data_IF_397302506337
#
_entry.id   IF_397302506337
#
_cell.length_a   1.000
_cell.length_b   1.000
_cell.length_c   1.000
_cell.angle_alpha   90.00
_cell.angle_beta   90.00
_cell.angle_gamma   90.00
#
_symmetry.space_group_name_H-M   'P 1'
#
loop_
_entity.id
_entity.type
_entity.pdbx_description
1 polymer ?
#
# COMPACT_ATOMS: atom_id res chain seq x y z
N UNK A 1 -60.84 -36.18 -10.97
CA UNK A 1 -61.01 -34.72 -10.00
C UNK A 1 -60.46 -36.10 -9.09
N UNK A 2 -58.72 -35.39 -9.19
CA UNK A 2 -58.14 -34.55 -8.40
C UNK A 2 -57.82 -34.30 -6.86
N UNK A 3 -56.39 -35.02 -6.61
CA UNK A 3 -56.04 -34.44 -5.00
C UNK A 3 -55.30 -35.58 -4.49
N UNK A 4 -54.13 -35.98 -3.81
CA UNK A 4 -53.23 -34.95 -3.91
C UNK A 4 -51.93 -35.64 -2.88
N UNK A 5 -51.08 -36.47 -3.49
CA UNK A 5 -49.77 -37.10 -3.04
C UNK A 5 -48.93 -35.59 -2.83
N UNK A 6 -48.51 -35.61 -1.41
CA UNK A 6 -47.54 -34.24 -1.42
C UNK A 6 -46.00 -35.07 -1.01
N UNK A 7 -45.35 -35.46 -1.96
CA UNK A 7 -44.40 -36.10 -2.08
C UNK A 7 -43.13 -34.48 -1.29
N UNK A 8 -42.48 -34.45 -0.61
CA UNK A 8 -41.22 -33.42 -0.08
C UNK A 8 -39.85 -34.51 -1.07
N UNK A 9 -39.66 -34.01 -1.70
CA UNK A 9 -38.46 -33.87 -2.42
C UNK A 9 -37.55 -33.08 -1.13
N UNK A 10 -36.77 -33.62 -0.65
CA UNK A 10 -35.77 -33.40 0.15
C UNK A 10 -34.18 -33.39 -1.24
N UNK A 11 -34.14 -32.31 -1.71
CA UNK A 11 -33.26 -31.77 -2.57
C UNK A 11 -31.72 -31.90 -1.70
N UNK A 12 -31.28 -32.61 -1.03
CA UNK A 12 -29.50 -32.47 -0.61
C UNK A 12 -28.98 -31.80 -2.11
N UNK A 13 -28.87 -30.49 -2.05
CA UNK A 13 -27.72 -29.72 -2.67
C UNK A 13 -26.83 -29.70 -1.64
N UNK A 14 -26.00 -30.89 -2.41
CA UNK A 14 -24.49 -31.00 -1.55
C UNK A 14 -23.66 -29.47 -2.10
N UNK A 15 -23.58 -28.31 -1.36
CA UNK A 15 -22.75 -27.64 -1.31
C UNK A 15 -21.27 -27.91 -1.48
N UNK A 16 -20.81 -28.61 -2.70
CA UNK A 16 -19.64 -28.52 -3.21
C UNK A 16 -18.47 -27.20 -2.99
N UNK A 17 -18.45 -26.70 -1.93
CA UNK A 17 -17.02 -25.39 -1.44
C UNK A 17 -16.15 -26.53 -1.15
N UNK A 18 -15.66 -27.42 -2.05
CA UNK A 18 -14.28 -27.35 -2.29
C UNK A 18 -13.57 -25.93 -2.52
N UNK A 19 -13.21 -25.55 -1.17
CA UNK A 19 -12.24 -24.17 -1.47
C UNK A 19 -10.96 -24.85 -2.27
N UNK A 20 -10.91 -24.31 -3.59
CA UNK A 20 -10.06 -24.28 -4.64
C UNK A 20 -9.24 -23.53 -4.29
N UNK A 21 -8.35 -22.87 -3.08
CA UNK A 21 -7.46 -21.89 -2.97
C UNK A 21 -6.84 -22.16 -4.80
N UNK A 22 -7.02 -21.75 -5.55
CA UNK A 22 -6.17 -21.79 -6.71
C UNK A 22 -4.96 -20.85 -6.88
N UNK A 23 -4.19 -21.61 -6.59
CA UNK A 23 -2.46 -20.83 -6.68
C UNK A 23 -2.95 -19.86 -7.57
N UNK A 24 -2.85 -18.31 -7.12
CA UNK A 24 -3.05 -17.27 -8.53
C UNK A 24 -1.17 -17.44 -8.55
N UNK A 25 -1.25 -17.81 -9.43
CA UNK A 25 0.88 -17.68 -9.46
C UNK A 25 1.12 -16.84 -11.30
N UNK A 26 1.90 -16.02 -11.27
CA UNK A 26 2.14 -15.37 -12.25
C UNK A 26 2.99 -15.91 -13.07
N UNK A 27 2.60 -16.41 -14.57
CA UNK A 27 3.08 -16.77 -15.06
C UNK A 27 3.73 -15.82 -16.67
N UNK A 28 3.67 -14.24 -15.62
CA UNK A 28 3.75 -13.02 -16.92
C UNK A 28 2.86 -11.88 -16.64
N UNK A 29 3.15 -11.11 -16.76
CA UNK A 29 2.23 -9.83 -16.83
C UNK A 29 1.49 -9.22 -17.65
N UNK A 30 0.27 -9.40 -17.74
CA UNK A 30 -0.77 -9.47 -18.29
C UNK A 30 -0.70 -7.52 -18.56
N UNK A 31 -0.77 -6.81 -19.75
CA UNK A 31 -0.65 -5.39 -20.23
C UNK A 31 -1.96 -4.75 -19.72
N UNK A 32 -2.98 -5.68 -19.37
CA UNK A 32 -4.43 -5.13 -18.89
C UNK A 32 -4.61 -5.19 -17.17
N UNK A 33 -3.56 -5.28 -16.84
CA UNK A 33 -3.24 -5.47 -14.85
C UNK A 33 -2.37 -4.11 -14.79
N UNK A 34 -1.53 -3.80 -15.76
CA UNK A 34 -1.08 -3.02 -15.08
C UNK A 34 -1.67 -1.64 -14.97
N UNK A 35 -2.37 -1.08 -15.04
CA UNK A 35 -3.28 0.20 -14.74
C UNK A 35 -3.54 -0.18 -12.82
N UNK A 36 -3.55 -1.56 -12.73
CA UNK A 36 -4.02 -2.21 -11.43
C UNK A 36 -2.97 -2.16 -10.21
N UNK A 37 -1.63 -2.43 -11.03
CA UNK A 37 -0.48 -2.58 -10.53
C UNK A 37 0.35 -0.90 -10.36
N UNK A 38 -0.23 -0.19 -11.02
CA UNK A 38 0.34 1.06 -11.27
C UNK A 38 -0.77 2.06 -9.43
N UNK A 39 -1.96 1.62 -9.78
CA UNK A 39 -2.75 2.11 -8.54
C UNK A 39 -2.38 1.26 -6.72
N UNK A 40 -1.76 0.41 -7.34
CA UNK A 40 -1.26 -0.51 -6.01
C UNK A 40 0.08 0.05 -5.55
N UNK A 41 1.11 0.39 -6.47
CA UNK A 41 2.24 1.13 -6.09
C UNK A 41 1.70 2.80 -5.91
N UNK A 42 0.90 3.15 -6.14
CA UNK A 42 0.18 5.02 -5.96
C UNK A 42 0.16 5.05 -4.46
N UNK A 43 -0.04 3.82 -4.18
CA UNK A 43 -0.87 3.86 -2.38
C UNK A 43 0.43 4.37 -1.84
N UNK A 44 1.61 4.00 -2.57
CA UNK A 44 3.10 4.20 -1.56
C UNK A 44 3.74 5.37 -2.19
N UNK A 45 3.74 5.53 -2.81
CA UNK A 45 4.53 6.99 -3.96
C UNK A 45 3.76 8.30 -3.50
N UNK A 46 2.35 7.97 -3.50
CA UNK A 46 1.56 9.19 -2.78
C UNK A 46 1.39 9.38 -1.41
N UNK A 47 2.22 8.70 -0.82
CA UNK A 47 2.70 9.01 0.74
C UNK A 47 4.24 9.19 1.05
N UNK A 48 4.51 9.51 -0.50
CA UNK A 48 6.46 9.95 -0.18
C UNK A 48 7.26 8.58 -0.28
N UNK A 49 6.60 7.53 0.19
CA UNK A 49 7.37 5.95 -0.12
C UNK A 49 8.18 6.21 -1.72
N UNK A 50 9.00 6.27 -1.68
CA UNK A 50 9.78 5.98 -3.68
C UNK A 50 11.29 5.39 -2.98
N UNK A 51 11.19 4.81 -2.14
CA UNK A 51 12.64 3.78 -1.64
C UNK A 51 12.16 3.03 -0.47
N UNK A 52 12.16 2.04 -0.80
CA UNK A 52 11.77 0.05 -0.18
C UNK A 52 12.36 0.07 -0.13
N UNK A 53 13.83 -0.85 0.44
CA UNK A 53 15.40 -1.31 0.58
C UNK A 53 14.44 -2.89 0.61
N UNK A 54 15.06 -3.36 -0.59
CA UNK A 54 15.20 -4.98 0.43
C UNK A 54 15.41 -5.60 1.71
N UNK A 55 14.45 -5.97 2.17
CA UNK A 55 14.45 -6.00 4.07
C UNK A 55 13.57 -5.25 4.50
N UNK A 56 12.92 -4.40 3.99
CA UNK A 56 11.81 -3.46 4.22
C UNK A 56 12.26 -2.19 4.84
N UNK A 57 11.07 -1.75 5.38
CA UNK A 57 11.21 -0.77 6.05
C UNK A 57 11.63 -0.42 7.61
N UNK A 58 12.30 0.50 7.83
CA UNK A 58 12.80 0.98 9.60
C UNK A 58 11.24 1.19 10.54
N UNK A 59 11.65 0.88 11.65
CA UNK A 59 10.30 1.04 12.71
C UNK A 59 10.08 1.66 12.56
N UNK A 60 10.40 2.69 12.57
CA UNK A 60 10.32 4.41 12.67
C UNK A 60 9.18 4.60 10.63
N UNK A 61 9.69 4.41 9.59
CA UNK A 61 9.04 4.04 8.60
C UNK A 61 7.76 3.48 8.61
N UNK A 62 7.69 2.39 9.15
CA UNK A 62 6.71 1.57 9.01
C UNK A 62 5.90 2.04 9.97
N UNK A 63 5.69 2.30 11.30
CA UNK A 63 4.91 3.12 11.74
C UNK A 63 4.40 4.61 11.18
N UNK A 64 5.09 5.21 10.75
CA UNK A 64 5.08 6.29 9.47
C UNK A 64 4.24 6.10 8.92
N UNK A 65 4.26 4.78 7.84
CA UNK A 65 3.79 4.52 6.56
C UNK A 65 2.45 3.88 7.40
N UNK A 66 1.96 3.61 8.14
CA UNK A 66 0.31 3.25 8.81
C UNK A 66 0.10 4.40 9.04
N UNK A 67 0.41 5.28 9.97
CA UNK A 67 -0.57 6.70 10.44
C UNK A 67 -1.04 7.35 8.74
N UNK A 68 0.37 7.55 8.28
CA UNK A 68 0.18 8.20 6.95
C UNK A 68 -1.45 7.76 5.58
N UNK A 69 -0.86 6.03 5.72
CA UNK A 69 -1.82 5.69 4.85
C UNK A 69 -3.28 5.41 5.23
N UNK A 70 -3.72 5.16 6.49
CA UNK A 70 -4.95 5.39 7.28
C UNK A 70 -4.98 7.07 7.17
N UNK A 71 -4.31 7.88 7.35
CA UNK A 71 -4.49 8.88 7.45
C UNK A 71 -5.60 10.02 5.87
N UNK A 72 -4.96 9.29 5.06
CA UNK A 72 -5.18 9.56 3.77
C UNK A 72 -6.03 8.69 2.98
N UNK A 73 -6.09 7.62 3.34
CA UNK A 73 -7.50 6.37 2.80
C UNK A 73 -8.17 6.09 3.51
N UNK A 74 -7.99 5.81 5.13
CA UNK A 74 -9.09 5.56 6.36
C UNK A 74 -9.26 6.50 7.09
N UNK A 75 -9.70 7.67 7.16
CA UNK A 75 -10.34 8.59 7.84
C UNK A 75 -10.79 8.86 9.14
N UNK A 76 -12.04 7.67 8.93
CA UNK A 76 -12.42 7.18 9.75
C UNK A 76 -12.14 6.26 11.01
N UNK A 77 -10.37 6.01 10.74
CA UNK A 77 -9.61 4.88 11.99
C UNK A 77 -9.12 6.31 12.91
N UNK A 78 -9.53 6.90 12.96
CA UNK A 78 -8.70 8.33 13.76
C UNK A 78 -9.81 8.66 14.27
N UNK A 79 -9.58 8.72 15.79
CA UNK A 79 -10.58 9.20 16.81
C UNK A 79 -9.86 10.85 17.41
N UNK A 80 -10.45 11.60 17.70
CA UNK A 80 -9.91 12.92 18.64
C UNK A 80 -9.26 12.32 19.80
N UNK A 81 -7.86 13.17 20.29
CA UNK A 81 -7.61 12.99 21.33
C UNK A 81 -8.44 13.24 22.34
N UNK A 82 -8.40 12.58 23.44
CA UNK A 82 -9.18 12.95 24.79
C UNK A 82 -8.76 14.24 25.17
N UNK A 83 -7.13 14.58 25.20
CA UNK A 83 -7.08 15.46 26.35
C UNK A 83 -7.08 17.00 25.08
N UNK A 84 -7.26 18.48 25.73
CA UNK A 84 -7.81 19.14 25.31
C UNK A 84 -6.70 20.17 25.11
N UNK A 85 -5.88 20.34 23.48
CA UNK A 85 -4.59 20.67 23.07
C UNK A 85 -3.84 19.79 23.43
N UNK A 86 -3.61 18.39 23.13
CA UNK A 86 -2.55 17.39 23.35
C UNK A 86 -1.46 17.41 22.72
N UNK A 87 -0.58 17.88 23.40
CA UNK A 87 0.74 18.22 22.74
C UNK A 87 1.59 17.43 21.83
N UNK A 88 0.58 16.20 21.61
CA UNK A 88 1.25 15.51 20.57
C UNK A 88 0.43 14.89 19.76
N UNK A 89 -0.60 15.38 19.32
CA UNK A 89 -1.49 15.79 17.97
C UNK A 89 -2.99 15.47 18.57
N UNK A 90 -3.40 16.25 17.58
CA UNK A 90 -5.31 16.39 17.89
C UNK A 90 -6.49 14.66 17.69
N UNK A 91 -5.17 13.83 17.13
CA UNK A 91 -6.08 12.87 16.13
C UNK A 91 -5.25 11.56 16.86
N UNK A 92 -5.78 11.04 17.17
CA UNK A 92 -5.09 9.53 17.95
C UNK A 92 -6.19 8.07 16.91
N UNK A 93 -5.17 6.94 16.97
CA UNK A 93 -5.74 5.78 16.14
C UNK A 93 -4.83 4.52 16.60
N UNK A 94 -5.70 3.99 16.90
CA UNK A 94 -5.17 2.36 17.84
C UNK A 94 -3.95 1.60 16.78
N UNK A 95 -3.18 1.45 17.85
CA UNK A 95 -2.05 0.58 17.07
C UNK A 95 -2.37 -0.54 15.75
N UNK A 96 -3.25 -1.24 16.45
CA UNK A 96 -3.92 -2.56 15.81
C UNK A 96 -4.13 -2.07 14.32
N UNK A 97 -4.83 -0.50 13.82
CA UNK A 97 -4.63 -0.37 12.64
C UNK A 97 -3.22 0.17 11.89
N UNK A 98 -2.27 0.29 12.36
CA UNK A 98 -0.65 0.60 11.95
C UNK A 98 -0.20 -1.07 11.46
N UNK A 99 -0.57 -2.07 12.27
CA UNK A 99 -0.38 -3.88 12.05
C UNK A 99 -1.21 -3.91 10.98
N UNK A 100 -2.70 -3.82 11.04
CA UNK A 100 -3.09 -4.27 10.10
C UNK A 100 -2.85 -3.97 8.47
N UNK A 101 -2.61 -2.15 8.35
CA UNK A 101 -2.27 -1.67 7.28
C UNK A 101 -0.78 -2.09 6.58
N UNK A 102 0.32 -2.71 7.50
CA UNK A 102 1.74 -3.43 7.40
C UNK A 102 1.46 -4.45 6.88
N UNK A 103 0.68 -5.06 7.32
CA UNK A 103 0.16 -6.36 7.54
C UNK A 103 -0.28 -6.61 5.67
N UNK A 104 -1.09 -5.88 5.64
CA UNK A 104 -2.31 -5.33 4.28
C UNK A 104 -1.46 -5.01 2.82
N UNK A 105 -0.43 -4.24 3.08
CA UNK A 105 0.44 -3.83 2.44
C UNK A 105 1.92 -4.07 1.41
N UNK A 106 2.56 -5.14 3.10
CA UNK A 106 4.02 -5.34 3.18
C UNK A 106 3.69 -7.28 3.57
N UNK A 107 3.24 -7.37 3.83
CA UNK A 107 2.97 -8.92 4.59
C UNK A 107 4.11 -8.82 5.84
N UNK A 108 3.89 -7.85 6.93
CA UNK A 108 4.67 -7.54 8.18
C UNK A 108 3.98 -7.59 9.04
N UNK A 109 4.23 -8.64 10.17
CA UNK A 109 3.05 -8.70 11.32
C UNK A 109 3.92 -7.93 11.95
N UNK A 110 3.81 -6.56 12.48
CA UNK A 110 4.28 -6.03 13.79
C UNK A 110 4.03 -5.73 14.52
N UNK A 111 4.31 -5.81 15.83
CA UNK A 111 4.03 -5.45 17.57
C UNK A 111 4.86 -4.83 18.25
N UNK A 112 5.89 -4.33 18.13
CA UNK A 112 6.83 -3.46 18.85
C UNK A 112 6.17 -2.20 18.65
N UNK A 113 4.62 -1.50 19.21
CA UNK A 113 4.50 -0.43 19.42
C UNK A 113 5.37 0.33 20.77
N UNK A 114 5.95 1.29 20.09
CA UNK A 114 6.23 2.39 21.42
C UNK A 114 6.68 4.04 20.56
N UNK A 115 7.23 4.85 21.50
CA UNK A 115 6.84 6.38 21.23
C UNK A 115 8.51 5.97 20.44
N UNK A 116 8.75 6.96 19.65
CA UNK A 116 9.96 7.36 18.28
C UNK A 116 10.08 8.43 18.73
N UNK A 117 10.86 9.37 19.84
CA UNK A 117 11.12 10.25 19.92
C UNK A 117 11.70 11.05 19.12
N UNK A 118 12.55 10.36 18.65
CA UNK A 118 13.79 10.65 17.67
C UNK A 118 13.56 10.78 16.24
N UNK A 119 12.45 10.20 15.90
CA UNK A 119 11.70 10.29 14.75
C UNK A 119 11.72 11.82 14.28
N UNK A 120 10.87 12.12 12.56
CA UNK A 120 10.86 13.18 12.53
C UNK A 120 9.82 13.56 11.41
N UNK A 121 8.51 13.51 11.42
CA UNK A 121 8.16 14.12 12.86
C UNK A 121 8.18 12.54 14.42
N UNK A 122 8.48 13.66 15.53
CA UNK A 122 8.54 12.25 16.79
C UNK A 122 6.91 11.84 16.80
N UNK A 123 7.08 10.53 16.86
CA UNK A 123 5.67 9.62 17.01
C UNK A 123 5.46 9.51 18.41
N UNK A 124 4.18 9.83 19.07
CA UNK A 124 3.91 9.58 20.50
C UNK A 124 3.03 8.33 20.66
N UNK A 125 3.40 7.28 21.23
CA UNK A 125 2.61 5.94 21.57
C UNK A 125 2.35 6.00 23.15
N UNK A 126 0.51 6.06 23.31
CA UNK A 126 0.38 6.21 24.79
C UNK A 126 0.30 4.52 25.49
N UNK A 127 0.92 3.67 24.46
CA UNK A 127 0.46 2.19 25.04
C UNK A 127 -0.85 1.69 24.57
N UNK A 128 -1.67 2.70 23.61
CA UNK A 128 -2.54 1.82 22.70
C UNK A 128 -2.70 2.37 21.73
N UNK A 129 -2.47 3.91 21.40
CA UNK A 129 -2.79 4.75 20.34
C UNK A 129 -1.65 5.35 19.76
N UNK A 130 -1.33 5.51 18.77
CA UNK A 130 -0.41 6.34 18.36
C UNK A 130 -1.28 8.44 18.44
N UNK A 131 -0.50 8.74 18.84
CA UNK A 131 -0.92 10.13 18.55
C UNK A 131 -0.13 10.91 17.66
N UNK A 132 -0.94 11.83 16.70
CA UNK A 132 -0.65 12.41 15.43
C UNK A 132 -1.19 13.81 15.44
N UNK A 133 0.20 14.60 15.13
CA UNK A 133 -0.40 15.92 15.00
C UNK A 133 -0.78 15.87 12.93
N UNK A 134 -1.76 16.26 12.40
CA UNK A 134 -2.58 16.66 10.93
C UNK A 134 -1.05 16.88 10.37
N UNK A 135 -0.42 15.91 9.73
CA UNK A 135 0.50 15.64 8.65
C UNK A 135 0.44 17.02 7.89
N UNK A 136 1.45 17.98 7.81
CA UNK A 136 1.02 18.89 6.59
C UNK A 136 0.95 18.05 5.15
N UNK A 137 0.54 18.84 4.09
CA UNK A 137 0.21 18.72 2.97
C UNK A 137 1.22 17.63 2.21
N UNK A 138 1.96 16.83 2.56
CA UNK A 138 2.84 16.31 1.98
C UNK A 138 3.05 15.94 0.37
N UNK A 139 4.13 15.99 -0.43
CA UNK A 139 4.00 15.93 -1.62
C UNK A 139 3.92 14.44 -2.23
N UNK A 140 3.19 14.38 -2.47
CA UNK A 140 3.08 12.83 -2.75
C UNK A 140 3.80 12.69 -4.42
N UNK A 141 3.66 11.62 -4.91
CA UNK A 141 4.51 11.45 -6.33
C UNK A 141 3.33 10.20 -6.88
N UNK A 142 2.66 10.05 -8.13
CA UNK A 142 2.38 9.54 -9.23
C UNK A 142 3.39 8.63 -9.68
N UNK A 143 3.29 7.63 -10.10
CA UNK A 143 3.42 6.07 -10.65
C UNK A 143 2.72 5.37 -11.82
N UNK A 144 3.48 5.23 -12.80
CA UNK A 144 2.99 4.54 -14.16
C UNK A 144 3.63 3.28 -14.40
N UNK A 145 2.89 1.88 -14.20
CA UNK A 145 3.88 0.88 -14.07
C UNK A 145 3.68 0.43 -16.13
N UNK A 146 4.87 0.40 -16.39
CA UNK A 146 4.82 0.41 -17.70
C UNK A 146 5.76 -0.96 -18.58
N UNK A 147 5.93 -1.88 -17.31
CA UNK A 147 5.90 -3.60 -17.65
C UNK A 147 6.58 -4.30 -16.60
N UNK A 148 7.03 -4.97 -16.79
CA UNK A 148 7.97 -6.18 -15.52
C UNK A 148 8.23 -7.62 -15.75
N UNK A 149 7.99 -8.64 -14.94
CA UNK A 149 8.46 -10.29 -15.51
C UNK A 149 8.21 -10.61 -13.75
N UNK A 150 7.84 -12.08 -13.91
CA UNK A 150 7.83 -12.97 -12.96
C UNK A 150 9.22 -13.33 -12.65
N UNK A 151 9.47 -13.05 -11.22
CA UNK A 151 11.15 -13.07 -10.57
C UNK A 151 11.07 -14.80 -9.91
N UNK A 152 9.56 -15.21 -9.76
CA UNK A 152 8.77 -16.42 -9.31
C UNK A 152 7.35 -16.37 -9.50
N UNK A 153 6.85 -17.79 -9.11
CA UNK A 153 5.44 -17.48 -9.53
C UNK A 153 4.68 -16.92 -8.37
N UNK A 154 5.36 -16.46 -6.85
CA UNK A 154 4.47 -15.16 -6.00
C UNK A 154 5.68 -14.07 -6.37
N UNK A 155 6.19 -13.72 -6.92
CA UNK A 155 6.84 -12.57 -7.30
C UNK A 155 7.25 -12.03 -8.87
N UNK A 156 6.93 -10.78 -8.47
CA UNK A 156 7.10 -9.82 -9.71
C UNK A 156 7.93 -8.23 -9.50
N UNK A 157 8.93 -8.81 -10.71
CA UNK A 157 9.43 -7.39 -11.05
C UNK A 157 8.91 -6.60 -11.91
N UNK A 158 8.73 -4.84 -11.59
CA UNK A 158 7.92 -4.09 -11.89
C UNK A 158 8.67 -3.32 -12.21
N UNK A 159 8.31 -2.62 -13.79
CA UNK A 159 9.23 -1.26 -14.04
C UNK A 159 8.33 0.15 -14.78
N UNK A 160 8.56 1.46 -14.48
CA UNK A 160 7.65 2.29 -15.09
C UNK A 160 8.72 3.60 -14.28
N UNK A 161 7.55 4.50 -14.25
CA UNK A 161 8.20 6.06 -14.40
C UNK A 161 7.24 6.19 -13.22
N UNK A 162 8.02 7.75 -12.48
CA UNK A 162 7.47 8.75 -11.12
C UNK A 162 7.63 9.78 -11.64
N UNK A 163 6.51 10.91 -11.25
CA UNK A 163 5.68 11.92 -11.82
C UNK A 163 5.41 12.80 -10.52
N UNK A 164 5.27 13.87 -10.34
CA UNK A 164 4.59 14.63 -9.31
C UNK A 164 3.54 14.70 -9.64
N UNK A 165 2.62 14.88 -8.41
CA UNK A 165 1.37 14.58 -8.45
C UNK A 165 0.38 15.48 -8.53
N UNK A 166 1.16 16.77 -8.62
CA UNK A 166 0.63 18.02 -8.97
C UNK A 166 0.38 18.48 -10.58
N UNK A 167 1.20 18.22 -11.22
CA UNK A 167 1.45 18.28 -12.31
C UNK A 167 1.14 17.55 -13.78
N UNK A 168 0.28 17.25 -14.18
CA UNK A 168 -0.19 15.94 -15.26
C UNK A 168 0.63 16.47 -16.87
N UNK A 169 1.67 18.06 -16.81
CA UNK A 169 2.31 18.04 -17.31
C UNK A 169 3.39 17.07 -17.73
N UNK A 170 3.85 15.83 -17.05
CA UNK A 170 3.99 14.92 -17.31
C UNK A 170 5.90 14.88 -17.34
N UNK A 171 6.67 16.17 -16.33
CA UNK A 171 8.28 15.79 -16.21
C UNK A 171 8.31 14.20 -15.27
N UNK A 172 9.20 13.31 -16.38
CA UNK A 172 9.15 12.08 -15.49
C UNK A 172 10.49 12.51 -14.81
N UNK A 173 10.14 12.71 -13.38
CA UNK A 173 11.46 12.25 -12.05
C UNK A 173 11.97 11.51 -12.15
N UNK A 174 11.54 10.28 -12.55
CA UNK A 174 12.55 9.07 -11.99
C UNK A 174 11.80 7.83 -12.62
N UNK A 175 12.96 6.99 -13.18
CA UNK A 175 12.15 5.75 -13.33
C UNK A 175 12.23 5.02 -12.32
N UNK A 176 11.35 3.75 -12.21
CA UNK A 176 11.42 3.03 -10.94
C UNK A 176 11.70 1.42 -10.97
N UNK A 177 12.17 0.48 -9.89
CA UNK A 177 11.67 -0.87 -10.13
C UNK A 177 11.47 -1.13 -8.69
N UNK A 178 10.85 -2.22 -8.94
CA UNK A 178 10.11 -2.55 -7.70
C UNK A 178 9.86 -4.21 -7.40
N UNK A 179 9.57 -4.39 -6.37
CA UNK A 179 9.03 -5.91 -6.59
C UNK A 179 7.61 -6.43 -5.64
N UNK A 180 7.00 -6.93 -6.07
CA UNK A 180 5.68 -7.44 -5.61
C UNK A 180 5.83 -8.52 -5.04
N UNK A 181 5.29 -9.34 -3.75
CA UNK A 181 5.05 -10.68 -3.68
C UNK A 181 3.24 -10.72 -3.48
N UNK A 182 2.88 -11.70 -4.32
CA UNK A 182 1.40 -12.44 -4.51
C UNK A 182 1.36 -13.20 -3.41
N UNK A 183 0.16 -13.33 -2.71
CA UNK A 183 0.40 -13.64 -1.63
C UNK A 183 -1.01 -15.37 -1.74
N UNK A 184 -1.01 -16.47 -0.62
CA UNK A 184 -2.05 -17.02 -0.75
C UNK A 184 -3.51 -16.75 -1.33
N UNK A 185 -4.00 -15.60 -0.65
CA UNK A 185 -5.15 -15.26 -0.37
C UNK A 185 -5.47 -14.23 -1.86
N UNK A 186 -4.99 -14.28 -2.51
CA UNK A 186 -4.36 -13.66 -3.76
C UNK A 186 -4.31 -11.50 -3.59
N UNK A 187 -3.91 -11.46 -2.73
CA UNK A 187 -3.72 -10.18 -2.09
C UNK A 187 -1.91 -9.98 -2.55
N UNK A 188 -1.55 -8.21 -2.97
CA UNK A 188 -0.43 -7.98 -3.30
C UNK A 188 0.45 -7.52 -1.84
N UNK A 189 1.87 -8.00 -1.88
CA UNK A 189 2.34 -6.92 -1.18
C UNK A 189 3.74 -6.64 -1.45
N UNK A 190 4.06 -5.26 -1.06
CA UNK A 190 5.13 -4.60 -1.35
C UNK A 190 5.96 -4.87 -0.91
N UNK A 191 7.44 -5.71 -1.46
CA UNK A 191 8.94 -6.19 -0.95
C UNK A 191 9.75 -5.37 -1.14
N UNK A 192 9.92 -4.43 -2.44
CA UNK A 192 10.83 -3.13 -2.50
C UNK A 192 10.73 -2.49 -3.63
N UNK A 193 11.07 -1.21 -3.58
CA UNK A 193 10.99 -0.30 -4.27
C UNK A 193 11.66 0.41 -3.91
N UNK A 194 12.57 1.24 -5.84
CA UNK A 194 13.89 2.00 -5.85
C UNK A 194 13.46 2.92 -6.88
N UNK A 195 14.04 4.13 -7.10
CA UNK A 195 14.05 4.96 -8.04
C UNK A 195 15.23 5.53 -8.24
N UNK A 196 15.60 5.52 -9.80
CA UNK A 196 16.55 5.95 -10.10
C UNK A 196 16.51 7.43 -11.03
N UNK A 197 17.08 8.35 -10.02
CA UNK A 197 16.44 9.60 -11.23
C UNK A 197 17.53 9.93 -12.66
N UNK A 198 16.30 10.53 -13.08
CA UNK A 198 17.06 10.28 -14.62
C UNK A 198 17.76 11.69 -14.43
N UNK A 199 18.76 11.41 -15.14
CA UNK A 199 20.09 12.45 -15.24
C UNK A 199 18.62 14.20 -16.07
N UNK A 200 18.98 15.14 -15.52
CA UNK A 200 18.21 16.10 -16.20
C UNK A 200 18.47 16.35 -17.76
N UNK A 201 18.03 16.05 -18.97
CA UNK A 201 18.28 16.11 -20.09
C UNK A 201 18.71 17.98 -19.65
N UNK A 202 19.54 18.35 -20.32
CA UNK A 202 20.55 19.35 -20.55
C UNK A 202 19.45 20.25 -21.87
N UNK A 203 19.03 20.69 -21.47
CA UNK A 203 18.38 21.59 -22.81
C UNK A 203 19.14 22.25 -23.48
N UNK A 204 20.65 21.76 -24.21
CA UNK A 204 21.06 22.50 -25.03
C UNK A 204 20.07 23.77 -25.89
N UNK A 205 20.02 25.18 -25.08
CA UNK A 205 19.65 26.34 -25.70
C UNK A 205 20.75 26.40 -26.83
N UNK A 206 20.04 25.55 -27.75
CA UNK A 206 20.73 25.96 -29.39
C UNK A 206 19.88 27.42 -29.52
N UNK A 207 20.32 28.80 -29.00
CA UNK A 207 19.77 29.77 -29.75
C UNK A 207 20.90 29.81 -31.33
N UNK A 208 19.78 30.02 -32.16
CA UNK A 208 20.20 30.75 -33.83
C UNK A 208 21.03 31.88 -33.58
#
# INVERSE_FOLDING_TARGET
MKRATLLFFLFTVAPSLLSGQGRFLWKGINPAELPRLSAFLNRFTSLGFCHIPEGGLGEEEMVRFGLLYNYRFHRERFGRCKSRRCPHGELAMDSSQVTRTLEENFGIHFHRHRSLPDSHPPLFYDGKRYHFPRPPKEQGYGIVVTGGEALSPERLLLRGTLYGEDDPSRAILADFSGVLRLRADGSLSLESLSTVRRPERFRSRNTP
#
